data_IF_616555226237
#
_entry.id   IF_616555226237
#
_cell.length_a   1.000
_cell.length_b   1.000
_cell.length_c   1.000
_cell.angle_alpha   90.00
_cell.angle_beta   90.00
_cell.angle_gamma   90.00
#
_symmetry.space_group_name_H-M   'P 1'
#
loop_
_entity.id
_entity.type
_entity.pdbx_description
1 polymer ?
#
# COMPACT_ATOMS: atom_id res chain seq x y z
N UNK A 1 22.89 10.56 5.96
CA UNK A 1 22.50 9.45 4.79
C UNK A 1 20.87 9.17 5.15
N UNK A 2 20.04 8.95 4.60
CA UNK A 2 18.43 8.95 5.09
C UNK A 2 18.20 8.19 3.69
N UNK A 3 17.96 6.94 4.36
CA UNK A 3 17.32 5.63 3.61
C UNK A 3 16.13 6.03 2.96
N UNK A 4 15.69 5.75 2.15
CA UNK A 4 14.60 5.86 0.96
C UNK A 4 13.60 4.39 0.87
N UNK A 5 12.24 5.47 1.05
CA UNK A 5 11.33 3.90 0.82
C UNK A 5 10.57 3.84 -0.24
N UNK A 6 9.74 3.11 -0.40
CA UNK A 6 8.43 2.98 -0.97
C UNK A 6 7.28 2.25 -0.02
N UNK A 7 6.09 3.00 -0.69
CA UNK A 7 4.83 2.26 0.39
C UNK A 7 3.70 2.06 -0.70
N UNK A 8 3.54 1.16 -0.54
CA UNK A 8 2.94 -0.03 -1.35
C UNK A 8 1.69 0.01 -0.65
N UNK A 9 0.68 -0.10 -1.53
CA UNK A 9 -1.11 0.43 -0.75
C UNK A 9 -0.93 0.89 0.85
N UNK A 10 -0.32 1.86 0.31
CA UNK A 10 -0.06 2.87 1.57
C UNK A 10 -1.18 3.67 2.37
N UNK A 11 -2.88 3.10 2.02
CA UNK A 11 -3.69 3.12 2.73
C UNK A 11 -4.35 5.08 2.96
N UNK A 12 -4.01 5.68 4.41
CA UNK A 12 -3.88 6.93 4.83
C UNK A 12 -2.28 7.34 5.36
N UNK A 13 -1.38 6.52 4.83
CA UNK A 13 0.11 6.69 5.20
C UNK A 13 0.89 6.31 6.27
N UNK A 14 -0.20 5.03 7.21
CA UNK A 14 0.28 4.80 8.62
C UNK A 14 2.10 4.76 8.42
N UNK A 15 1.95 3.77 7.20
CA UNK A 15 4.10 3.48 7.35
C UNK A 15 4.71 4.72 7.15
N UNK A 16 4.34 5.44 6.29
CA UNK A 16 5.23 6.49 5.47
C UNK A 16 5.48 7.30 7.33
N UNK A 17 4.51 7.85 7.96
CA UNK A 17 4.41 8.73 9.34
C UNK A 17 5.08 7.89 10.44
N UNK A 18 5.18 6.40 10.06
CA UNK A 18 6.53 5.83 11.49
C UNK A 18 7.78 6.12 10.37
N UNK A 19 7.91 5.60 9.67
CA UNK A 19 9.14 5.69 9.14
C UNK A 19 9.92 7.22 8.31
N UNK A 20 9.17 8.35 8.31
CA UNK A 20 9.40 9.60 8.27
C UNK A 20 9.61 10.39 9.66
N UNK A 21 9.03 9.62 10.61
CA UNK A 21 9.69 9.98 12.40
C UNK A 21 11.23 9.34 12.80
N UNK A 22 11.03 8.46 12.09
CA UNK A 22 12.84 8.35 12.08
C UNK A 22 13.93 8.45 10.95
N UNK A 23 13.44 9.44 10.56
CA UNK A 23 14.17 10.32 9.17
C UNK A 23 14.47 9.33 8.13
N UNK A 24 13.78 8.55 7.47
CA UNK A 24 13.60 8.16 5.87
C UNK A 24 12.77 8.91 5.14
N UNK A 25 12.84 8.58 3.92
CA UNK A 25 12.33 9.71 3.12
C UNK A 25 11.53 8.60 1.92
N UNK A 26 10.44 8.71 1.83
CA UNK A 26 9.46 8.51 1.37
C UNK A 26 9.51 9.13 -0.39
N UNK A 27 9.70 7.76 -1.25
CA UNK A 27 9.98 8.18 -2.68
C UNK A 27 9.30 7.87 -3.49
N UNK A 28 8.17 7.31 -3.12
CA UNK A 28 7.13 6.68 -3.89
C UNK A 28 6.13 6.21 -3.26
N UNK A 29 4.85 6.57 -3.35
CA UNK A 29 3.31 5.42 -2.97
C UNK A 29 2.73 4.94 -3.96
N UNK A 30 1.84 3.94 -3.80
CA UNK A 30 0.86 3.81 -5.00
C UNK A 30 -0.41 3.35 -3.65
N UNK A 31 -1.63 3.70 -3.80
CA UNK A 31 -2.91 3.83 -3.68
C UNK A 31 -3.86 3.48 -4.76
N UNK A 32 -5.06 2.93 -4.95
CA UNK A 32 -5.69 2.48 -5.77
C UNK A 32 -7.33 3.25 -5.29
N UNK A 33 -7.91 3.60 -4.04
CA UNK A 33 -8.74 3.83 -3.55
C UNK A 33 -8.58 5.21 -3.69
N UNK A 34 -9.07 5.84 -4.38
CA UNK A 34 -10.15 7.67 -4.56
C UNK A 34 -9.96 8.08 -2.96
N UNK A 35 -10.17 7.35 -2.21
CA UNK A 35 -10.98 8.34 -0.66
C UNK A 35 -9.77 8.25 0.32
N UNK A 36 -9.19 7.03 -0.01
CA UNK A 36 -7.77 7.16 1.14
C UNK A 36 -6.68 7.71 0.47
N UNK A 37 -6.67 8.14 -0.97
CA UNK A 37 -5.70 8.94 -1.83
C UNK A 37 -5.95 10.35 -1.14
N UNK A 38 -6.93 10.89 -1.21
CA UNK A 38 -7.93 12.02 -0.76
C UNK A 38 -6.43 12.44 0.97
N UNK A 39 -7.19 11.24 1.77
CA UNK A 39 -6.88 11.48 2.54
C UNK A 39 -5.33 11.89 2.60
N UNK A 40 -5.20 11.10 1.93
CA UNK A 40 -3.52 10.86 2.38
C UNK A 40 -2.73 12.24 1.67
N UNK A 41 -3.01 12.60 0.55
CA UNK A 41 -2.52 14.02 0.04
C UNK A 41 -2.59 15.00 1.24
N UNK A 42 -3.89 15.32 2.08
CA UNK A 42 -4.59 16.06 3.26
C UNK A 42 -3.45 15.68 3.81
N UNK A 43 -2.89 14.65 4.47
CA UNK A 43 -1.61 14.20 5.40
C UNK A 43 -0.26 14.50 4.84
N UNK A 44 -0.26 14.40 3.62
CA UNK A 44 1.19 14.59 3.17
C UNK A 44 1.18 15.58 2.05
N UNK A 45 0.76 16.38 1.56
CA UNK A 45 0.77 16.73 0.24
C UNK A 45 0.87 16.33 -0.91
N UNK A 46 0.92 14.85 -1.04
CA UNK A 46 1.22 14.03 -1.99
C UNK A 46 0.22 12.86 -2.52
N UNK A 47 0.16 12.98 -3.86
CA UNK A 47 -1.12 11.80 -4.14
C UNK A 47 -0.55 10.65 -4.34
N UNK A 48 -0.77 9.62 -3.73
CA UNK A 48 0.06 7.92 -4.08
C UNK A 48 -0.22 8.07 -5.60
N UNK A 49 0.49 7.10 -5.91
CA UNK A 49 0.53 6.49 -7.52
C UNK A 49 -1.28 5.66 -7.63
N UNK A 50 -1.28 5.29 -8.55
CA UNK A 50 -2.60 4.82 -8.60
C UNK A 50 -2.68 2.91 -8.56
N UNK A 51 -3.39 2.04 -8.78
CA UNK A 51 -3.14 0.35 -9.17
C UNK A 51 -1.24 0.64 -9.60
N UNK A 52 -0.55 -0.22 -8.54
CA UNK A 52 0.65 -0.76 -8.66
C UNK A 52 0.56 -1.73 -10.16
N UNK A 53 -0.51 -2.08 -10.42
CA UNK A 53 -0.04 -3.07 -11.62
C UNK A 53 -0.16 -2.50 -12.91
N UNK A 54 -0.38 -1.35 -13.34
CA UNK A 54 -0.63 -0.18 -14.18
C UNK A 54 0.59 1.08 -14.38
N UNK A 55 1.72 0.75 -13.57
CA UNK A 55 2.80 1.24 -12.94
C UNK A 55 3.71 0.56 -13.90
N UNK A 56 4.32 1.56 -14.62
CA UNK A 56 6.03 0.81 -15.39
C UNK A 56 6.67 1.16 -14.33
N UNK A 57 7.57 -0.45 -13.70
CA UNK A 57 8.52 -0.64 -12.84
C UNK A 57 9.67 0.29 -12.63
N UNK A 58 10.13 1.23 -14.64
CA UNK A 58 11.71 1.83 -14.69
C UNK A 58 11.05 3.29 -14.15
N UNK A 59 9.84 3.26 -13.45
CA UNK A 59 9.62 4.77 -13.38
C UNK A 59 9.81 4.62 -12.37
N UNK A 60 9.55 3.79 -11.11
CA UNK A 60 10.19 3.69 -9.55
C UNK A 60 11.10 4.56 -9.47
N UNK A 61 11.12 5.20 -8.54
CA UNK A 61 12.80 6.09 -7.90
C UNK A 61 13.30 4.71 -7.19
N UNK A 62 15.05 5.02 -7.15
CA UNK A 62 15.41 3.96 -6.53
C UNK A 62 15.38 4.14 -5.44
N UNK A 63 15.04 3.04 -4.21
CA UNK A 63 14.94 2.71 -3.02
C UNK A 63 15.74 1.86 -1.71
N UNK A 64 15.65 1.76 -1.04
CA UNK A 64 16.41 1.11 -0.29
C UNK A 64 15.51 -0.27 0.54
N UNK A 65 14.49 0.63 0.84
CA UNK A 65 13.40 -0.17 1.63
C UNK A 65 11.72 -0.04 0.48
N UNK A 66 11.38 -1.43 0.80
CA UNK A 66 9.68 -1.37 0.20
C UNK A 66 8.77 -1.61 1.35
N UNK A 67 7.76 -1.07 1.57
CA UNK A 67 6.67 -1.39 2.67
C UNK A 67 5.66 -1.79 1.56
N UNK A 68 4.74 -2.53 2.29
CA UNK A 68 3.45 -2.63 1.69
C UNK A 68 2.55 -3.03 2.21
N UNK A 69 1.71 -2.61 2.55
CA UNK A 69 0.48 -2.80 3.90
C UNK A 69 -0.88 -3.93 2.94
N UNK A 70 -0.65 -5.25 2.60
CA UNK A 70 -1.86 -5.64 2.31
C UNK A 70 -2.80 -6.05 3.71
N UNK A 71 -3.92 -6.40 3.80
CA UNK A 71 -4.70 -6.16 4.42
C UNK A 71 -5.08 -8.11 5.37
N UNK A 72 -4.88 -8.33 6.19
CA UNK A 72 -4.85 -9.54 7.09
C UNK A 72 -6.23 -10.21 7.28
N UNK A 73 -7.29 -9.20 6.56
CA UNK A 73 -8.55 -9.62 7.05
C UNK A 73 -8.66 -10.81 6.28
N UNK A 74 -7.91 -11.65 5.14
CA UNK A 74 -8.31 -12.62 4.33
C UNK A 74 -7.59 -13.81 4.72
N UNK A 75 -6.37 -14.43 5.85
CA UNK A 75 -5.88 -14.82 6.99
C UNK A 75 -6.75 -14.98 7.89
N UNK A 76 -8.15 -14.50 8.04
CA UNK A 76 -8.69 -14.42 9.41
C UNK A 76 -9.52 -15.80 9.39
N UNK A 77 -9.77 -16.94 10.19
CA UNK A 77 -10.25 -17.98 10.13
C UNK A 77 -11.27 -18.23 10.57
N UNK A 78 -12.04 -16.53 10.72
CA UNK A 78 -13.65 -16.72 10.57
C UNK A 78 -14.02 -16.09 9.51
N UNK A 79 -13.13 -15.08 8.59
CA UNK A 79 -13.41 -15.02 7.35
C UNK A 79 -13.37 -15.51 6.08
N UNK A 80 -11.78 -16.85 6.58
CA UNK A 80 -12.42 -17.78 5.52
C UNK A 80 -13.56 -18.93 5.85
N UNK A 81 -13.92 -19.22 7.35
CA UNK A 81 -14.89 -19.91 7.42
C UNK A 81 -16.42 -19.51 7.06
N UNK A 82 -16.69 -18.43 6.86
CA UNK A 82 -18.21 -17.64 6.17
C UNK A 82 -18.22 -17.73 4.97
N UNK A 83 -16.81 -17.56 4.11
CA UNK A 83 -16.69 -17.23 2.36
C UNK A 83 -15.78 -18.03 1.99
N UNK A 84 -16.07 -19.27 2.02
CA UNK A 84 -14.83 -20.42 1.49
C UNK A 84 -14.29 -20.27 0.10
N UNK A 85 -15.06 -19.69 -1.02
CA UNK A 85 -14.59 -20.06 -1.97
C UNK A 85 -14.13 -18.67 -2.71
N UNK A 86 -14.23 -17.52 -2.02
CA UNK A 86 -13.91 -15.92 -2.36
C UNK A 86 -12.17 -16.09 -1.70
N UNK A 87 -11.63 -16.89 -0.56
CA UNK A 87 -10.68 -17.48 -0.01
C UNK A 87 -9.57 -18.13 -0.78
N UNK A 88 -10.02 -19.08 -1.65
CA UNK A 88 -8.94 -19.83 -2.76
C UNK A 88 -8.78 -19.61 -3.60
N UNK A 89 -9.02 -18.21 -4.55
CA UNK A 89 -9.09 -17.82 -5.81
C UNK A 89 -8.40 -16.62 -6.08
N UNK A 90 -7.94 -15.83 -4.79
CA UNK A 90 -6.98 -14.75 -4.31
C UNK A 90 -6.00 -14.19 -4.57
N UNK A 91 -4.90 -14.08 -5.68
CA UNK A 91 -3.47 -13.48 -5.59
C UNK A 91 -3.64 -12.61 -4.63
N UNK A 92 -2.32 -12.48 -4.13
CA UNK A 92 -1.53 -11.34 -3.15
C UNK A 92 -1.56 -9.96 -3.65
N UNK A 93 -2.28 -9.81 -5.09
CA UNK A 93 -2.76 -8.57 -5.77
C UNK A 93 -4.22 -8.35 -5.84
N UNK A 94 -5.10 -9.35 -5.88
CA UNK A 94 -6.70 -9.50 -6.00
C UNK A 94 -6.82 -9.01 -3.97
N UNK A 95 -5.94 -9.48 -3.10
CA UNK A 95 -5.73 -9.12 -1.74
C UNK A 95 -5.98 -8.04 -1.46
N UNK A 96 -4.96 -6.80 -2.59
CA UNK A 96 -4.96 -5.62 -2.09
C UNK A 96 -6.18 -4.93 -2.92
N UNK A 97 -6.87 -5.29 -3.69
CA UNK A 97 -7.79 -4.64 -4.27
C UNK A 97 -9.40 -5.14 -3.87
N UNK A 98 -9.56 -6.11 -2.74
CA UNK A 98 -10.70 -5.53 -2.13
C UNK A 98 -11.11 -5.02 -1.00
N UNK A 99 -9.77 -4.11 -0.13
CA UNK A 99 -9.79 -3.75 0.51
C UNK A 99 -8.74 -2.48 0.30
N UNK A 100 -9.00 -2.03 -1.12
CA UNK A 100 -9.05 -0.26 -1.18
C UNK A 100 -9.96 -0.13 -1.66
#
# INVERSE_FOLDING_TARGET
>A
MSYKFIDLFAGIGGFRLGFEKVGFQCVFSSKIDSHAREIYFNNFEEIPAGDIREIDIKTIPNFDILLAGFLCQLFNIDYTLKYPLKAKQMSLLDLGLLCT
#
